data_IF_575410299539
#
_entry.id   IF_575410299539
#
_cell.length_a   1.000
_cell.length_b   1.000
_cell.length_c   1.000
_cell.angle_alpha   90.00
_cell.angle_beta   90.00
_cell.angle_gamma   90.00
#
_symmetry.space_group_name_H-M   'P 1'
#
loop_
_entity.id
_entity.type
_entity.pdbx_description
1 polymer ?
#
# COMPACT_ATOMS: atom_id res chain seq x y z
N UNK A 1 18.11 -4.61 7.50
CA UNK A 1 19.24 -4.57 8.13
C UNK A 1 19.77 -3.12 8.59
N UNK A 2 19.79 -2.50 9.63
CA UNK A 2 20.25 -1.26 10.41
C UNK A 2 21.25 -0.82 9.88
N UNK A 3 21.24 0.31 8.94
CA UNK A 3 22.59 0.75 8.66
C UNK A 3 23.23 1.69 9.79
N UNK A 4 24.45 1.32 10.68
CA UNK A 4 24.88 1.67 11.67
C UNK A 4 25.06 3.15 12.09
N UNK A 5 25.69 3.62 10.51
CA UNK A 5 26.77 4.46 10.52
C UNK A 5 25.49 6.19 9.88
N UNK A 6 24.10 5.35 9.30
CA UNK A 6 23.34 6.84 8.97
C UNK A 6 22.08 6.52 9.11
N UNK A 7 21.47 6.90 10.41
CA UNK A 7 19.93 6.67 10.43
C UNK A 7 18.94 7.32 9.25
N UNK A 8 19.30 8.24 8.55
CA UNK A 8 18.95 9.18 7.55
C UNK A 8 19.09 8.30 6.32
N UNK A 9 19.39 7.46 5.86
CA UNK A 9 20.31 6.75 4.74
C UNK A 9 18.74 6.36 3.98
N UNK A 10 17.73 6.29 4.23
CA UNK A 10 16.25 5.66 3.46
C UNK A 10 15.84 7.45 3.24
N UNK A 11 16.04 8.50 3.87
CA UNK A 11 15.79 10.08 3.62
C UNK A 11 16.32 10.09 2.17
N UNK A 12 18.09 9.91 2.80
CA UNK A 12 18.72 10.62 1.67
C UNK A 12 18.53 9.89 0.23
N UNK A 13 18.65 8.57 0.06
CA UNK A 13 18.10 8.07 -0.84
C UNK A 13 16.67 8.76 -1.64
N UNK A 14 15.55 8.44 -0.87
CA UNK A 14 14.02 9.25 -1.42
C UNK A 14 14.46 10.78 -1.80
N UNK A 15 15.43 11.23 -1.45
CA UNK A 15 15.89 12.75 -1.84
C UNK A 15 16.38 13.09 -3.08
N UNK A 16 17.80 11.91 -3.39
CA UNK A 16 18.53 12.10 -4.54
C UNK A 16 17.81 12.18 -5.99
N UNK A 17 16.82 11.37 -6.27
CA UNK A 17 15.84 11.28 -7.41
C UNK A 17 14.96 12.69 -7.66
N UNK A 18 13.87 11.94 -8.88
CA UNK A 18 12.93 13.13 -9.13
C UNK A 18 12.00 13.24 -7.95
N UNK A 19 12.58 13.80 -6.75
CA UNK A 19 11.85 13.97 -5.40
C UNK A 19 10.10 14.65 -5.39
N UNK A 20 10.38 15.79 -6.51
CA UNK A 20 8.71 16.36 -6.17
C UNK A 20 7.61 14.94 -6.62
N UNK A 21 8.07 14.61 -8.20
CA UNK A 21 7.37 13.78 -8.56
C UNK A 21 6.75 12.26 -7.64
N UNK A 22 7.93 12.33 -6.76
CA UNK A 22 7.92 10.50 -6.10
C UNK A 22 6.74 11.22 -4.59
N UNK A 23 7.42 12.24 -4.59
CA UNK A 23 6.93 12.95 -3.07
C UNK A 23 4.78 12.76 -3.18
N UNK A 24 4.69 13.11 -3.94
CA UNK A 24 3.32 13.66 -4.51
C UNK A 24 2.70 11.96 -4.86
N UNK A 25 3.53 11.13 -5.72
CA UNK A 25 2.73 9.75 -5.80
C UNK A 25 2.39 9.06 -4.61
N UNK A 26 3.93 9.31 -3.48
CA UNK A 26 3.94 8.28 -2.25
C UNK A 26 3.30 8.81 -1.43
N UNK A 27 2.87 10.33 -0.99
CA UNK A 27 2.34 10.50 0.23
C UNK A 27 0.96 10.96 -0.04
N UNK A 28 0.46 10.47 -1.48
CA UNK A 28 -1.02 10.57 -1.66
C UNK A 28 -1.72 9.55 -1.06
N UNK A 29 -1.00 8.05 -0.50
CA UNK A 29 -1.94 7.26 0.09
C UNK A 29 -1.97 7.35 1.33
N UNK A 30 -3.05 7.26 2.22
CA UNK A 30 -3.52 6.57 3.53
C UNK A 30 -2.07 5.76 4.42
N UNK A 31 -2.08 4.87 3.48
CA UNK A 31 -1.16 3.53 4.57
C UNK A 31 0.42 4.00 4.77
N UNK A 32 0.97 5.10 3.97
CA UNK A 32 1.84 5.34 4.21
C UNK A 32 2.39 6.41 5.90
N UNK A 33 1.12 6.72 6.69
CA UNK A 33 0.92 7.17 7.72
C UNK A 33 1.44 6.34 8.95
N UNK A 34 1.51 4.70 8.42
CA UNK A 34 2.21 4.07 8.94
C UNK A 34 3.48 3.53 9.35
N UNK A 35 4.73 3.80 9.96
CA UNK A 35 6.26 3.98 9.89
C UNK A 35 6.92 2.70 9.27
N UNK A 36 6.45 1.72 10.08
CA UNK A 36 6.95 0.48 9.30
C UNK A 36 6.16 0.41 8.26
N UNK A 37 5.33 0.40 7.65
CA UNK A 37 5.07 0.10 6.05
C UNK A 37 5.53 1.29 5.31
N UNK A 38 5.90 2.25 5.59
CA UNK A 38 6.85 3.72 5.07
C UNK A 38 8.24 3.01 5.00
N UNK A 39 8.64 2.59 6.23
CA UNK A 39 10.03 2.26 6.28
C UNK A 39 10.60 0.59 5.28
N UNK A 40 9.56 0.16 5.09
CA UNK A 40 9.65 -1.23 4.64
C UNK A 40 9.63 -1.06 3.16
N UNK A 41 8.69 0.01 2.30
CA UNK A 41 8.86 0.57 1.07
C UNK A 41 9.74 1.01 0.57
N UNK A 42 9.90 1.92 1.35
CA UNK A 42 11.53 2.68 1.01
C UNK A 42 12.29 1.65 1.33
N UNK A 43 13.19 0.36 2.04
CA UNK A 43 13.68 -0.54 2.18
C UNK A 43 13.65 -1.15 0.82
N UNK A 44 12.70 -1.61 0.21
CA UNK A 44 12.29 -2.19 -0.79
C UNK A 44 12.78 -1.77 -2.31
N UNK A 45 12.19 -0.78 -2.37
CA UNK A 45 12.81 0.41 -3.41
C UNK A 45 14.05 0.25 -3.45
N UNK A 46 14.88 0.99 -2.62
CA UNK A 46 16.10 1.02 -2.42
C UNK A 46 16.90 -0.14 -2.88
N UNK A 47 16.47 -1.10 -2.47
CA UNK A 47 17.29 -2.14 -2.53
C UNK A 47 16.90 -2.90 -4.09
N UNK A 48 15.29 -2.63 -4.68
CA UNK A 48 15.81 -3.19 -6.25
C UNK A 48 16.34 -1.99 -7.10
N UNK A 49 16.55 -0.81 -6.49
CA UNK A 49 17.28 -0.34 -7.22
C UNK A 49 18.82 -0.34 -7.43
N UNK A 50 19.09 -0.64 -6.08
CA UNK A 50 20.64 -0.93 -5.76
C UNK A 50 21.09 -2.33 -6.40
N UNK A 51 20.10 -2.95 -6.43
CA UNK A 51 20.08 -4.42 -7.42
C UNK A 51 19.98 -4.46 -8.85
N UNK A 52 20.35 -2.52 -9.30
CA UNK A 52 19.92 -2.83 -10.65
C UNK A 52 18.79 -3.41 -11.53
N UNK A 53 17.72 -3.79 -10.53
CA UNK A 53 16.25 -4.35 -10.98
C UNK A 53 15.08 -3.58 -11.39
N UNK A 54 15.52 -1.97 -11.43
CA UNK A 54 14.75 -1.46 -11.29
C UNK A 54 15.30 0.37 -11.58
N UNK A 55 14.83 0.99 -12.21
CA UNK A 55 15.19 2.73 -12.24
C UNK A 55 13.64 3.09 -11.53
N UNK A 56 14.06 4.09 -10.67
CA UNK A 56 13.26 4.93 -9.22
C UNK A 56 12.89 5.48 -10.05
N UNK A 57 11.07 5.19 -9.97
CA UNK A 57 10.38 7.05 -10.17
C UNK A 57 8.96 6.45 -9.95
N UNK A 58 8.04 7.80 -10.12
CA UNK A 58 6.62 8.25 -9.28
C UNK A 58 6.13 6.66 -9.29
N UNK A 59 6.01 5.60 -10.42
CA UNK A 59 5.41 4.38 -10.22
C UNK A 59 6.02 3.67 -9.61
N UNK A 60 7.36 3.37 -9.05
CA UNK A 60 8.01 2.58 -7.93
C UNK A 60 7.23 2.76 -6.76
N UNK A 61 6.88 4.04 -5.87
CA UNK A 61 5.79 4.74 -5.17
C UNK A 61 4.55 4.03 -5.11
N UNK A 62 3.92 4.22 -6.13
CA UNK A 62 2.16 4.43 -6.58
C UNK A 62 1.63 3.19 -6.59
N UNK A 63 3.10 2.09 -7.38
CA UNK A 63 2.19 0.49 -7.15
C UNK A 63 2.79 -0.10 -6.19
N UNK A 64 3.92 0.41 -5.35
CA UNK A 64 4.16 -0.30 -4.04
C UNK A 64 2.98 0.08 -3.10
N UNK A 65 2.26 1.15 -3.14
CA UNK A 65 0.96 1.56 -2.29
C UNK A 65 -0.14 0.51 -3.03
N UNK A 66 0.20 0.15 -4.63
CA UNK A 66 -1.35 -0.78 -4.96
C UNK A 66 -1.19 -1.88 -4.46
N UNK A 67 0.08 -2.64 -4.14
CA UNK A 67 0.54 -3.71 -3.90
C UNK A 67 -0.02 -4.20 -2.28
N UNK A 68 0.10 -2.59 -1.42
CA UNK A 68 0.36 -3.15 -0.01
C UNK A 68 -1.36 -3.08 0.17
N UNK A 69 -2.46 -2.36 -0.65
CA UNK A 69 -3.45 -2.29 -0.20
C UNK A 69 -4.02 -3.71 -0.67
N UNK A 70 -3.94 -3.91 -1.99
CA UNK A 70 -3.91 -5.78 -2.47
C UNK A 70 -4.30 -6.54 -1.48
N UNK A 71 -2.88 -6.50 -0.67
CA UNK A 71 -2.36 -7.66 0.29
C UNK A 71 -3.61 -7.40 1.57
N UNK A 72 -3.04 -6.45 1.91
CA UNK A 72 -3.98 -5.66 3.45
C UNK A 72 -5.64 -5.94 3.03
N UNK A 73 -6.46 -5.70 1.92
CA UNK A 73 -7.56 -6.07 1.95
C UNK A 73 -7.75 -7.93 1.95
N UNK A 74 -7.33 -8.24 1.13
CA UNK A 74 -7.26 -10.18 1.72
C UNK A 74 -7.07 -10.21 3.17
N UNK A 75 -5.98 -9.50 3.40
CA UNK A 75 -5.53 -10.19 5.33
C UNK A 75 -6.61 -9.92 5.66
N UNK A 76 -7.32 -8.55 5.43
CA UNK A 76 -8.42 -7.99 6.34
C UNK A 76 -9.62 -9.33 6.32
N UNK A 77 -10.02 -9.47 5.20
CA UNK A 77 -10.89 -10.85 4.75
C UNK A 77 -10.44 -11.75 5.57
N UNK A 78 -9.44 -12.33 5.07
CA UNK A 78 -9.11 -13.44 6.23
C UNK A 78 -8.88 -13.28 7.90
N UNK A 79 -9.02 -12.17 8.28
CA UNK A 79 -9.28 -11.89 9.83
C UNK A 79 -10.47 -12.09 10.18
N UNK A 80 -11.58 -11.31 9.54
CA UNK A 80 -13.02 -11.33 9.66
C UNK A 80 -13.40 -13.21 10.05
N UNK A 81 -14.33 -12.96 10.74
CA UNK A 81 -15.40 -14.00 11.41
C UNK A 81 -16.22 -14.50 10.37
N UNK A 82 -16.38 -15.71 10.61
CA UNK A 82 -17.90 -16.10 9.26
C UNK A 82 -18.76 -14.34 9.76
N UNK A 83 -19.92 -14.26 11.01
CA UNK A 83 -20.58 -13.85 11.31
C UNK A 83 -20.29 -12.52 10.78
N UNK A 84 -19.14 -12.11 11.13
CA UNK A 84 -18.65 -10.24 10.46
C UNK A 84 -18.79 -10.39 8.96
N UNK A 85 -17.87 -11.06 8.25
CA UNK A 85 -18.66 -11.41 6.62
C UNK A 85 -19.88 -11.83 6.17
N UNK A 86 -20.47 -12.77 6.87
CA UNK A 86 -22.19 -12.09 7.04
C UNK A 86 -22.83 -11.30 6.75
N UNK A 87 -22.68 -10.33 8.09
CA UNK A 87 -23.13 -9.50 8.81
C UNK A 87 -22.73 -7.98 7.07
N UNK A 88 -21.79 -8.01 6.99
CA UNK A 88 -20.80 -7.26 6.12
C UNK A 88 -21.38 -7.64 4.71
N UNK A 89 -22.03 -8.73 4.12
CA UNK A 89 -22.94 -9.35 2.86
C UNK A 89 -23.92 -8.43 3.00
N UNK A 90 -24.85 -8.65 3.85
CA UNK A 90 -26.77 -8.68 4.04
C UNK A 90 -26.56 -6.91 4.23
N UNK A 91 -26.23 -6.24 5.08
CA UNK A 91 -25.89 -4.86 5.26
C UNK A 91 -26.04 -4.26 3.93
N UNK A 92 -24.93 -4.47 2.82
CA UNK A 92 -24.39 -3.65 1.40
C UNK A 92 -25.27 -4.72 0.04
N UNK A 93 -25.38 -5.95 0.28
CA UNK A 93 -25.77 -6.52 -1.03
C UNK A 93 -27.03 -6.13 -1.67
N UNK A 94 -27.78 -6.19 -1.15
CA UNK A 94 -29.46 -5.79 -1.46
C UNK A 94 -29.15 -4.34 -2.58
N UNK A 95 -28.35 -3.26 -2.28
CA UNK A 95 -27.78 -2.06 -3.08
C UNK A 95 -26.78 -2.46 -4.35
N UNK A 96 -26.58 -3.48 -4.12
CA UNK A 96 -25.64 -3.78 -5.45
C UNK A 96 -26.54 -3.84 -7.06
N UNK A 97 -25.56 -3.55 -8.27
CA UNK A 97 -26.85 -3.55 -9.30
C UNK A 97 -27.11 -5.49 -9.94
N UNK A 98 -28.24 -5.34 -10.13
CA UNK A 98 -28.93 -6.63 -10.55
C UNK A 98 -29.12 -7.89 -9.79
N UNK A 99 -28.93 -7.26 -8.59
CA UNK A 99 -29.84 -7.83 -7.09
C UNK A 99 -31.48 -8.04 -8.04
N UNK A 100 -31.95 -9.26 -7.74
CA UNK A 100 -33.29 -9.26 -7.79
C UNK A 100 -33.83 -9.34 -6.14
N UNK A 101 -34.75 -8.24 -6.29
CA UNK A 101 -35.41 -8.53 -4.88
C UNK A 101 -36.98 -8.41 -5.50
N UNK A 102 -37.95 -9.14 -4.40
CA UNK A 102 -39.22 -9.70 -4.74
C UNK A 102 -39.86 -8.55 -4.30
N UNK A 103 -40.89 -8.23 -5.29
CA UNK A 103 -41.78 -7.27 -5.64
C UNK A 103 -42.60 -7.43 -4.50
N UNK A 104 -43.43 -6.54 -3.42
CA UNK A 104 -44.18 -7.02 -3.05
C UNK A 104 -45.20 -6.65 -3.59
#
# INVERSE_FOLDING_TARGET
MEHPSNPFHLTDFFVDGAFRGNAVAWFSSNIISNKAISLGILEAIKELAEQDKMIVNRYSYSNANKILNQIGGVRILDMLTREEVKENICANLLDTEKIRVPQM
#
